data_IF_472407355211
#
_entry.id   IF_472407355211
#
_cell.length_a   1.000
_cell.length_b   1.000
_cell.length_c   1.000
_cell.angle_alpha   90.00
_cell.angle_beta   90.00
_cell.angle_gamma   90.00
#
_symmetry.space_group_name_H-M   'P 1'
#
loop_
_entity.id
_entity.type
_entity.pdbx_description
1 polymer ?
#
# COMPACT_ATOMS: atom_id res chain seq x y z
N UNK A 1 -20.84 0.12 3.90
CA UNK A 1 -20.23 -0.83 4.17
C UNK A 1 -19.98 -1.82 2.79
N UNK A 2 -18.92 -2.80 2.48
CA UNK A 2 -18.87 -2.96 1.52
C UNK A 2 -19.20 -4.29 1.06
N UNK A 3 -19.93 -4.51 0.25
CA UNK A 3 -20.61 -5.85 -0.14
C UNK A 3 -19.71 -6.78 -0.44
N UNK A 4 -19.57 -7.75 0.06
CA UNK A 4 -18.55 -8.68 -0.56
C UNK A 4 -18.21 -9.14 -1.55
N UNK A 5 -19.61 -9.26 -1.70
CA UNK A 5 -20.29 -9.63 -3.38
C UNK A 5 -19.49 -9.14 -4.34
N UNK A 6 -18.99 -7.51 -4.02
CA UNK A 6 -18.42 -6.73 -5.37
C UNK A 6 -16.71 -6.83 -4.92
N UNK A 7 -16.19 -7.60 -4.02
CA UNK A 7 -14.65 -7.81 -3.61
C UNK A 7 -13.98 -8.42 -5.64
N UNK A 8 -14.66 -9.16 -6.20
CA UNK A 8 -13.91 -9.58 -7.15
C UNK A 8 -14.12 -8.99 -8.30
N UNK A 9 -15.40 -8.12 -8.49
CA UNK A 9 -15.44 -7.00 -9.43
C UNK A 9 -14.22 -5.46 -8.85
N UNK A 10 -13.81 -5.58 -7.83
CA UNK A 10 -12.71 -4.74 -7.28
C UNK A 10 -11.51 -5.08 -7.58
N UNK A 11 -11.08 -6.44 -8.00
CA UNK A 11 -9.58 -7.55 -7.84
C UNK A 11 -9.93 -6.62 -8.87
N UNK A 12 -10.62 -7.63 -9.98
CA UNK A 12 -10.70 -7.50 -11.53
C UNK A 12 -10.50 -6.38 -12.10
N UNK A 13 -10.99 -5.12 -11.85
CA UNK A 13 -10.44 -3.40 -12.06
C UNK A 13 -9.09 -3.15 -11.52
N UNK A 14 -8.85 -3.44 -10.38
CA UNK A 14 -7.60 -3.38 -10.16
C UNK A 14 -6.49 -3.72 -11.13
N UNK A 15 -6.48 -5.50 -11.39
CA UNK A 15 -5.41 -6.26 -12.16
C UNK A 15 -5.67 -5.51 -13.34
N UNK A 16 -6.60 -4.90 -14.22
CA UNK A 16 -6.80 -4.49 -14.96
C UNK A 16 -5.80 -2.96 -15.22
N UNK A 17 -6.22 -2.11 -14.18
CA UNK A 17 -5.96 -0.83 -14.07
C UNK A 17 -3.61 -1.17 -14.07
N UNK A 18 -3.16 -2.48 -13.22
CA UNK A 18 -2.14 -2.81 -13.00
C UNK A 18 -1.37 -3.62 -15.18
N UNK A 19 -2.45 -4.26 -15.26
CA UNK A 19 -2.39 -4.73 -16.71
C UNK A 19 -2.14 -3.61 -17.98
N UNK A 20 -3.11 -2.34 -17.81
CA UNK A 20 -2.75 -0.77 -18.32
C UNK A 20 -1.65 -0.42 -17.81
N UNK A 21 -0.87 -0.11 -16.64
CA UNK A 21 0.75 0.81 -16.13
C UNK A 21 1.39 -0.26 -17.15
N UNK A 22 1.54 -1.53 -17.07
CA UNK A 22 2.14 -2.68 -17.28
C UNK A 22 2.93 -2.24 -18.96
N UNK A 23 1.40 -2.31 -19.74
CA UNK A 23 1.47 -1.58 -21.39
C UNK A 23 2.33 -0.20 -21.17
N UNK A 24 1.80 0.57 -20.63
CA UNK A 24 2.40 2.16 -20.22
C UNK A 24 3.65 2.10 -19.94
N UNK A 25 4.39 1.25 -19.47
CA UNK A 25 6.12 1.25 -18.72
C UNK A 25 6.74 0.66 -19.53
N UNK A 26 5.95 0.07 -20.80
CA UNK A 26 6.38 -0.97 -22.06
C UNK A 26 7.08 -0.31 -22.98
N UNK A 27 5.40 1.22 -23.67
CA UNK A 27 5.61 1.57 -24.42
C UNK A 27 6.50 2.66 -24.38
N UNK A 28 7.36 3.18 -23.11
CA UNK A 28 8.60 3.87 -22.98
C UNK A 28 9.81 3.37 -24.17
N UNK A 29 9.70 2.01 -24.72
CA UNK A 29 10.88 1.47 -25.47
C UNK A 29 10.57 2.13 -26.85
N UNK A 30 9.33 1.84 -26.96
CA UNK A 30 9.21 2.01 -28.40
C UNK A 30 9.23 3.60 -28.48
N UNK A 31 9.88 5.11 -27.75
CA UNK A 31 10.24 6.47 -28.19
C UNK A 31 11.61 6.34 -27.60
N UNK A 32 12.25 4.94 -27.48
CA UNK A 32 13.69 5.08 -27.13
C UNK A 32 14.37 4.61 -28.51
N UNK A 33 13.51 3.92 -29.52
CA UNK A 33 13.71 4.24 -30.70
C UNK A 33 14.36 4.86 -31.40
N UNK A 34 13.67 6.27 -31.06
CA UNK A 34 14.24 7.62 -31.57
C UNK A 34 15.72 8.18 -31.43
N UNK A 35 16.28 9.00 -31.92
CA UNK A 35 18.00 9.44 -31.63
C UNK A 35 17.59 10.77 -30.90
N UNK A 36 18.28 10.92 -30.05
CA UNK A 36 18.35 12.30 -29.43
C UNK A 36 18.32 13.34 -30.76
N UNK A 37 19.28 12.85 -31.70
CA UNK A 37 19.79 14.05 -32.65
C UNK A 37 18.21 13.88 -33.47
N UNK A 38 17.74 13.14 -33.85
CA UNK A 38 16.20 13.34 -34.18
C UNK A 38 15.29 13.98 -33.55
N UNK A 39 15.04 13.99 -32.24
CA UNK A 39 14.23 14.68 -31.05
C UNK A 39 14.61 15.94 -31.14
N UNK A 40 15.97 16.23 -31.47
CA UNK A 40 16.60 17.94 -31.72
C UNK A 40 15.76 18.26 -32.51
N UNK A 41 15.91 17.96 -33.66
CA UNK A 41 15.35 18.55 -34.88
C UNK A 41 14.08 19.36 -35.17
N UNK A 42 13.00 18.67 -34.24
CA UNK A 42 11.83 18.71 -33.90
C UNK A 42 11.73 19.90 -32.64
N UNK A 43 12.40 19.42 -31.71
CA UNK A 43 12.20 19.74 -30.42
C UNK A 43 11.38 21.20 -29.94
N UNK A 44 12.26 22.12 -31.02
CA UNK A 44 11.76 23.38 -30.77
C UNK A 44 10.40 23.81 -31.16
N UNK A 45 9.65 22.74 -31.97
CA UNK A 45 7.90 23.28 -32.05
C UNK A 45 7.13 22.54 -30.94
N UNK A 46 7.90 22.06 -30.24
CA UNK A 46 7.18 21.55 -28.61
C UNK A 46 6.99 22.58 -27.50
N UNK A 47 8.26 23.84 -27.72
CA UNK A 47 7.88 24.59 -26.38
C UNK A 47 7.15 25.83 -26.49
N UNK A 48 6.23 25.98 -25.36
CA UNK A 48 6.59 25.71 -23.91
C UNK A 48 5.90 24.07 -23.29
N UNK A 49 5.27 23.54 -24.37
CA UNK A 49 4.91 22.20 -23.96
C UNK A 49 5.54 21.53 -23.06
N UNK A 50 5.06 20.95 -22.23
CA UNK A 50 5.19 20.17 -20.79
C UNK A 50 4.08 19.26 -20.99
N UNK A 51 4.77 18.20 -20.30
CA UNK A 51 3.69 16.32 -19.56
C UNK A 51 3.96 17.37 -17.83
N UNK A 52 3.96 18.49 -17.80
CA UNK A 52 3.08 19.15 -16.30
C UNK A 52 1.71 19.14 -16.63
N UNK A 53 1.89 20.02 -18.15
CA UNK A 53 0.66 19.72 -18.56
C UNK A 53 -0.86 18.63 -18.83
N UNK A 54 -0.01 17.37 -18.36
CA UNK A 54 -0.69 16.30 -18.66
C UNK A 54 -1.71 16.30 -17.10
N UNK A 55 -3.18 16.78 -17.19
CA UNK A 55 -4.01 16.76 -16.22
C UNK A 55 -4.60 15.52 -15.89
N UNK A 56 -4.81 14.73 -16.84
CA UNK A 56 -5.12 13.06 -16.62
C UNK A 56 -4.33 12.61 -15.50
N UNK A 57 -2.85 12.87 -15.65
CA UNK A 57 -1.88 12.38 -14.77
C UNK A 57 -1.94 12.81 -13.45
N UNK A 58 -2.40 14.15 -13.33
CA UNK A 58 -2.39 14.21 -11.96
C UNK A 58 -3.65 14.08 -11.55
N UNK A 59 -4.81 14.03 -12.34
CA UNK A 59 -6.09 13.30 -12.18
C UNK A 59 -6.11 12.19 -11.38
N UNK A 60 -5.51 11.17 -11.92
CA UNK A 60 -4.58 9.76 -11.61
C UNK A 60 -3.87 9.77 -10.35
N UNK A 61 -2.90 10.66 -10.04
CA UNK A 61 -1.83 11.09 -8.51
C UNK A 61 -2.79 11.44 -7.33
N UNK A 62 -4.13 12.08 -7.92
CA UNK A 62 -4.78 12.55 -6.73
C UNK A 62 -5.52 11.53 -6.29
N UNK A 63 -6.31 10.83 -7.59
CA UNK A 63 -7.39 9.92 -7.32
C UNK A 63 -6.82 8.23 -6.45
N UNK A 64 -5.50 8.65 -6.72
CA UNK A 64 -4.64 7.43 -5.83
C UNK A 64 -4.69 7.98 -4.24
N UNK A 65 -3.93 9.27 -4.22
CA UNK A 65 -4.08 9.61 -2.79
C UNK A 65 -2.97 10.28 -2.51
N UNK A 66 -1.93 10.82 -3.84
CA UNK A 66 -0.71 11.52 -3.70
C UNK A 66 -1.19 13.51 -2.92
N UNK A 67 -0.64 13.50 -1.96
CA UNK A 67 -0.81 14.52 -1.41
C UNK A 67 -0.41 15.59 -1.90
N UNK A 68 -0.70 16.60 -2.23
CA UNK A 68 -0.11 18.43 -2.71
C UNK A 68 1.07 18.86 -1.83
N UNK A 69 1.11 18.52 -0.59
CA UNK A 69 2.06 19.36 0.21
C UNK A 69 3.22 17.76 0.32
N UNK A 70 2.94 16.99 -0.33
CA UNK A 70 4.36 16.32 -0.59
C UNK A 70 4.70 16.22 -2.19
N UNK A 71 4.05 16.50 -2.72
CA UNK A 71 4.70 16.99 -4.15
C UNK A 71 6.18 17.89 -4.25
N UNK A 72 6.98 17.51 -5.62
CA UNK A 72 8.55 18.27 -5.73
C UNK A 72 7.88 19.48 -6.44
N UNK A 73 7.71 21.00 -6.26
CA UNK A 73 7.53 22.28 -6.72
C UNK A 73 8.13 22.09 -7.58
N UNK A 74 7.62 22.48 -8.55
CA UNK A 74 8.59 23.20 -10.21
C UNK A 74 7.97 24.63 -9.91
N UNK A 75 9.60 25.29 -10.04
CA UNK A 75 9.62 26.96 -10.58
C UNK A 75 8.66 27.51 -9.24
N UNK A 76 8.12 26.96 -7.75
CA UNK A 76 7.91 27.31 -6.79
C UNK A 76 6.44 27.28 -7.04
N UNK A 77 5.95 27.01 -8.07
CA UNK A 77 4.48 27.22 -8.60
C UNK A 77 3.88 25.79 -8.22
N UNK A 78 2.43 25.64 -7.82
CA UNK A 78 1.79 24.41 -7.79
C UNK A 78 0.91 23.68 -8.92
N UNK A 79 1.30 22.75 -8.50
CA UNK A 79 1.16 21.59 -9.98
C UNK A 79 -0.45 22.46 -10.69
N UNK A 80 -1.35 22.51 -10.36
CA UNK A 80 -2.51 22.45 -10.47
C UNK A 80 -2.37 23.97 -10.82
N UNK A 81 -1.57 24.85 -10.94
CA UNK A 81 -1.33 26.21 -11.37
C UNK A 81 -0.30 26.21 -13.30
N UNK A 82 0.27 24.60 -13.59
CA UNK A 82 0.80 24.33 -14.52
C UNK A 82 0.13 25.65 -15.42
N UNK A 83 1.46 26.01 -16.27
CA UNK A 83 0.56 26.87 -17.88
C UNK A 83 0.71 25.87 -18.76
N UNK A 84 -0.81 26.59 -19.33
CA UNK A 84 -0.99 25.64 -20.46
C UNK A 84 -2.79 24.86 -20.15
N UNK A 85 -2.77 24.78 -18.88
CA UNK A 85 -4.27 23.71 -17.95
C UNK A 85 -5.47 24.92 -18.60
N UNK A 86 -6.39 24.54 -18.97
CA UNK A 86 -7.54 25.42 -19.38
C UNK A 86 -8.57 25.25 -18.31
N UNK A 87 -9.51 26.11 -18.37
CA UNK A 87 -10.29 26.44 -17.27
C UNK A 87 -10.75 24.52 -16.44
N UNK A 88 -11.33 23.98 -17.52
CA UNK A 88 -11.89 22.91 -17.60
C UNK A 88 -11.03 21.54 -16.45
N UNK A 89 -9.60 21.86 -17.32
CA UNK A 89 -8.58 20.95 -16.60
C UNK A 89 -8.47 21.49 -15.26
N UNK A 90 -8.39 22.63 -14.77
CA UNK A 90 -8.13 23.25 -13.69
C UNK A 90 -9.55 23.06 -12.39
N UNK A 91 -10.88 22.89 -13.62
CA UNK A 91 -11.86 22.41 -12.61
C UNK A 91 -11.39 21.11 -11.91
N UNK A 92 -11.24 20.33 -12.99
CA UNK A 92 -10.87 18.57 -12.57
C UNK A 92 -10.32 18.14 -11.27
N UNK A 93 -8.83 19.44 -11.53
CA UNK A 93 -8.09 18.99 -10.76
C UNK A 93 -8.30 19.42 -9.46
N UNK A 94 -9.04 20.50 -9.23
CA UNK A 94 -9.65 20.74 -7.76
C UNK A 94 -10.69 19.84 -7.46
N UNK A 95 -11.75 19.74 -8.44
CA UNK A 95 -12.38 18.28 -7.89
C UNK A 95 -12.01 17.29 -7.34
N UNK A 96 -10.93 16.50 -8.24
CA UNK A 96 -9.77 15.36 -7.75
C UNK A 96 -9.00 15.48 -6.46
N UNK A 97 -8.90 16.92 -5.82
CA UNK A 97 -8.30 17.42 -4.70
C UNK A 97 -8.79 17.19 -3.13
N UNK A 98 -10.27 17.16 -3.67
CA UNK A 98 -11.23 17.59 -2.63
C UNK A 98 -12.47 16.25 -2.69
N UNK A 99 -12.38 15.08 -3.66
CA UNK A 99 -13.26 13.93 -3.38
C UNK A 99 -12.19 12.51 -2.79
N UNK A 100 -13.01 12.01 -2.06
CA UNK A 100 -11.70 10.89 -1.17
C UNK A 100 -11.28 10.41 -2.55
N UNK A 101 -10.25 10.45 -2.30
CA UNK A 101 -9.18 9.32 -2.72
C UNK A 101 -9.16 7.67 -2.36
N UNK A 102 -8.64 7.03 -2.93
CA UNK A 102 -8.45 5.50 -2.86
C UNK A 102 -8.06 5.36 -2.00
N UNK A 103 -6.75 5.75 -1.66
CA UNK A 103 -6.35 5.80 -0.13
C UNK A 103 -7.29 6.10 0.85
N UNK A 104 -7.86 6.59 1.22
CA UNK A 104 -8.80 7.23 2.24
C UNK A 104 -9.78 6.08 2.14
N UNK A 105 -10.29 5.46 1.08
CA UNK A 105 -11.38 4.55 0.45
C UNK A 105 -10.78 2.93 1.44
N UNK A 106 -9.67 2.97 1.23
CA UNK A 106 -8.29 1.71 1.73
C UNK A 106 -8.54 1.51 3.09
N UNK A 107 -8.29 2.87 3.66
CA UNK A 107 -8.03 3.48 5.10
C UNK A 107 -9.39 2.55 5.88
N UNK A 108 -10.33 3.46 5.20
CA UNK A 108 -11.89 3.30 6.09
C UNK A 108 -11.86 1.90 5.71
N UNK A 109 -11.90 0.95 5.00
CA UNK A 109 -12.57 0.02 4.80
C UNK A 109 -11.43 -1.32 5.60
N UNK A 110 -10.04 -0.74 5.57
CA UNK A 110 -9.22 -1.66 6.83
C UNK A 110 -9.18 -1.48 8.06
N UNK A 111 -9.53 -0.04 7.99
CA UNK A 111 -10.11 0.36 9.62
C UNK A 111 -11.09 -1.00 10.48
N UNK A 112 -12.08 -1.55 9.05
CA UNK A 112 -13.50 -2.42 9.29
C UNK A 112 -12.80 -3.76 9.65
N UNK A 113 -11.80 -4.28 9.28
CA UNK A 113 -11.44 -6.08 9.29
C UNK A 113 -11.69 -6.07 10.40
N UNK A 114 -12.56 -7.73 10.63
CA UNK A 114 -13.27 -8.06 11.33
C UNK A 114 -11.96 -8.75 12.33
N UNK A 115 -12.12 -8.70 13.65
CA UNK A 115 -10.93 -9.18 14.48
C UNK A 115 -9.94 -8.17 15.41
N UNK A 116 -10.25 -6.73 14.48
CA UNK A 116 -9.70 -5.80 15.44
C UNK A 116 -9.90 -5.49 16.96
N UNK A 117 -11.18 -5.78 17.30
CA UNK A 117 -11.65 -5.39 17.97
C UNK A 117 -11.26 -6.22 19.53
N UNK A 118 -10.65 -4.90 20.50
CA UNK A 118 -10.21 -5.52 21.41
C UNK A 118 -10.88 -6.71 22.58
N UNK A 119 -12.77 -6.24 22.37
CA UNK A 119 -13.69 -7.14 23.40
C UNK A 119 -13.93 -8.31 22.12
N UNK A 120 -13.56 -8.41 20.88
CA UNK A 120 -13.68 -9.44 20.11
C UNK A 120 -12.72 -10.66 20.21
N UNK A 121 -11.63 -10.12 18.83
CA UNK A 121 -10.93 -11.56 19.05
C UNK A 121 -9.34 -10.77 19.33
N UNK A 122 -9.16 -9.02 19.68
CA UNK A 122 -8.15 -8.93 19.69
C UNK A 122 -6.91 -9.47 19.13
N UNK A 123 -7.03 -9.22 17.96
CA UNK A 123 -5.52 -9.45 17.11
C UNK A 123 -4.23 -8.99 17.52
N UNK A 124 -4.24 -7.26 17.78
CA UNK A 124 -3.14 -6.68 17.89
C UNK A 124 -2.77 -7.14 19.48
N UNK A 125 -3.53 -7.43 20.38
CA UNK A 125 -3.28 -8.14 22.02
C UNK A 125 -2.74 -9.20 21.57
N UNK A 126 -3.19 -10.09 20.86
CA UNK A 126 -3.00 -12.03 20.78
C UNK A 126 -1.11 -11.25 20.07
N UNK A 127 -1.37 -10.79 19.03
CA UNK A 127 0.07 -10.77 18.28
C UNK A 127 0.86 -10.08 18.76
N UNK A 128 0.62 -9.19 19.88
CA UNK A 128 2.06 -8.29 20.91
C UNK A 128 2.52 -9.95 22.08
N UNK A 129 1.38 -10.64 22.12
CA UNK A 129 1.94 -11.42 22.87
C UNK A 129 2.94 -12.45 22.33
N UNK A 130 2.22 -12.93 21.06
CA UNK A 130 3.04 -13.57 20.03
C UNK A 130 4.68 -13.22 19.55
N UNK A 131 4.58 -12.04 20.04
CA UNK A 131 5.75 -11.37 19.15
C UNK A 131 6.86 -11.05 20.47
N UNK A 132 6.36 -11.23 21.72
CA UNK A 132 6.97 -10.71 23.15
C UNK A 132 7.56 -12.38 23.83
N UNK A 133 6.39 -13.23 22.90
CA UNK A 133 7.30 -14.69 22.88
C UNK A 133 7.93 -15.15 22.05
N UNK A 134 8.11 -14.86 21.13
CA UNK A 134 8.98 -14.78 19.86
C UNK A 134 10.31 -14.14 20.31
N UNK A 135 10.57 -12.74 20.71
CA UNK A 135 11.80 -12.39 21.11
C UNK A 135 12.32 -12.93 22.33
N UNK A 136 11.39 -13.24 23.32
CA UNK A 136 12.19 -14.13 24.31
C UNK A 136 12.80 -15.11 23.94
N UNK A 137 12.21 -16.79 23.05
CA UNK A 137 12.94 -17.42 22.66
C UNK A 137 14.14 -17.03 22.23
N UNK A 138 14.17 -15.75 21.08
CA UNK A 138 15.46 -15.47 20.34
C UNK A 138 16.59 -14.81 21.12
N UNK A 139 15.95 -14.33 22.55
CA UNK A 139 17.12 -13.88 23.75
C UNK A 139 17.41 -15.32 24.30
N UNK A 140 16.86 -15.75 24.79
CA UNK A 140 17.31 -17.22 25.03
C UNK A 140 18.30 -18.33 24.33
N UNK A 141 17.71 -17.89 22.72
CA UNK A 141 19.24 -19.05 22.10
C UNK A 141 20.46 -17.63 21.87
N UNK A 142 20.26 -16.94 21.72
CA UNK A 142 21.19 -15.77 22.07
C UNK A 142 22.15 -16.02 23.43
N UNK A 143 21.69 -16.27 24.44
CA UNK A 143 22.14 -16.54 25.37
C UNK A 143 22.59 -17.80 25.51
N UNK A 144 22.40 -18.68 25.08
CA UNK A 144 23.18 -19.99 24.53
C UNK A 144 23.69 -20.38 24.15
N UNK A 145 24.39 -18.93 23.06
CA UNK A 145 25.75 -19.34 22.15
C UNK A 145 26.90 -18.92 22.93
N UNK A 146 27.65 -19.84 22.81
CA UNK A 146 29.25 -20.28 23.08
C UNK A 146 30.13 -19.21 22.47
N UNK A 147 29.97 -18.90 21.37
CA UNK A 147 30.81 -17.88 20.83
C UNK A 147 30.67 -16.00 21.26
N UNK A 148 31.25 -15.60 21.53
CA UNK A 148 30.93 -14.06 22.26
C UNK A 148 30.41 -13.43 21.12
N UNK A 149 31.58 -13.36 20.46
CA UNK A 149 31.22 -12.53 19.21
C UNK A 149 29.85 -13.17 18.28
N UNK A 150 29.27 -14.02 18.26
CA UNK A 150 28.32 -14.19 17.41
C UNK A 150 26.87 -13.86 18.41
N UNK A 151 26.66 -14.01 19.79
CA UNK A 151 26.39 -13.46 20.95
C UNK A 151 26.32 -12.18 20.93
N UNK A 152 27.35 -11.14 20.40
CA UNK A 152 26.97 -10.11 20.43
C UNK A 152 26.07 -9.41 19.42
N UNK A 153 26.29 -10.30 18.28
CA UNK A 153 25.62 -9.86 17.03
C UNK A 153 24.16 -10.06 17.11
N UNK A 154 24.14 -11.24 18.06
CA UNK A 154 22.12 -11.76 18.26
C UNK A 154 21.63 -10.85 19.06
N UNK A 155 22.44 -10.33 20.04
CA UNK A 155 21.88 -9.31 20.92
C UNK A 155 21.61 -7.83 20.37
N UNK A 156 22.48 -7.41 19.71
CA UNK A 156 22.38 -5.99 18.61
C UNK A 156 21.25 -6.57 17.51
N UNK A 157 20.77 -7.61 17.11
CA UNK A 157 19.78 -8.10 15.94
C UNK A 157 18.52 -8.13 16.90
N UNK A 158 18.46 -8.70 17.43
CA UNK A 158 17.89 -8.83 19.02
C UNK A 158 17.02 -7.31 19.27
N UNK A 159 17.98 -6.31 19.85
CA UNK A 159 17.39 -4.88 20.21
C UNK A 159 16.49 -4.38 18.83
N UNK A 160 17.35 -4.60 17.97
CA UNK A 160 16.83 -3.62 16.69
C UNK A 160 15.39 -4.36 16.46
N UNK A 161 15.59 -5.66 16.83
CA UNK A 161 13.58 -6.52 16.42
C UNK A 161 13.09 -5.86 17.07
N UNK A 162 13.13 -5.56 18.63
CA UNK A 162 12.42 -4.79 20.10
C UNK A 162 12.19 -3.58 19.82
N UNK A 163 13.11 -2.98 19.30
CA UNK A 163 12.72 -1.48 18.90
C UNK A 163 11.33 -1.41 17.82
N UNK A 164 11.80 -2.10 16.73
CA UNK A 164 10.83 -2.16 15.56
C UNK A 164 8.96 -2.80 16.05
N UNK A 165 9.52 -3.99 16.59
CA UNK A 165 8.09 -4.67 16.59
C UNK A 165 7.09 -3.31 18.13
N UNK A 166 7.97 -2.76 19.23
CA UNK A 166 7.56 -1.56 19.88
C UNK A 166 6.77 -0.47 19.10
N UNK A 167 7.55 -0.02 17.80
CA UNK A 167 7.13 0.53 17.48
C UNK A 167 5.87 0.38 16.79
N UNK A 168 5.94 -0.43 16.37
CA UNK A 168 4.57 -1.06 15.69
C UNK A 168 3.19 -1.50 16.43
N UNK A 169 3.09 -1.08 17.78
CA UNK A 169 2.18 -1.06 18.13
C UNK A 169 1.96 0.36 19.51
N UNK A 170 2.76 1.41 19.05
CA UNK A 170 2.84 2.67 19.57
C UNK A 170 1.89 3.18 18.41
N UNK A 171 0.58 3.45 19.18
CA UNK A 171 0.08 4.31 17.99
C UNK A 171 0.11 5.74 17.69
N UNK A 172 0.96 6.66 19.13
CA UNK A 172 0.92 7.45 19.07
C UNK A 172 2.52 7.87 18.00
N UNK A 173 3.21 7.37 18.40
CA UNK A 173 4.37 7.49 17.43
C UNK A 173 3.92 7.26 15.73
N UNK A 174 3.40 6.09 15.59
CA UNK A 174 2.43 5.78 14.28
C UNK A 174 1.71 7.24 13.86
N UNK A 175 0.93 7.92 14.44
CA UNK A 175 0.20 9.01 14.20
C UNK A 175 1.37 10.24 14.09
N UNK A 176 2.42 10.74 14.58
CA UNK A 176 3.47 11.61 14.47
C UNK A 176 3.69 11.12 13.23
N UNK A 177 4.30 9.68 12.72
CA UNK A 177 5.24 9.47 11.28
C UNK A 177 4.13 9.37 10.00
N UNK A 178 2.56 9.49 10.34
CA UNK A 178 1.93 10.05 9.44
C UNK A 178 1.64 11.23 8.88
N UNK A 179 1.83 12.27 10.33
CA UNK A 179 1.59 13.63 10.09
C UNK A 179 3.42 14.22 9.44
N UNK A 180 4.27 13.57 9.90
CA UNK A 180 5.07 13.91 8.76
C UNK A 180 5.39 13.35 7.31
N UNK A 181 4.64 12.20 7.17
CA UNK A 181 4.14 11.77 5.81
C UNK A 181 5.97 10.63 5.88
N UNK A 182 5.86 9.71 6.68
CA UNK A 182 6.54 8.27 6.94
C UNK A 182 5.62 7.62 6.59
N UNK A 183 4.78 7.53 6.90
CA UNK A 183 3.41 6.77 6.93
C UNK A 183 1.96 6.99 6.49
N UNK A 184 0.99 6.44 5.99
CA UNK A 184 -0.03 6.74 5.16
C UNK A 184 -1.54 6.62 5.67
N UNK A 185 -1.28 5.19 5.87
CA UNK A 185 -2.77 4.14 6.74
C UNK A 185 -2.96 5.03 8.16
N UNK A 186 -4.35 5.15 8.69
CA UNK A 186 -4.43 5.15 10.04
C UNK A 186 -4.10 3.84 10.70
N UNK A 187 -3.62 4.19 12.29
CA UNK A 187 -3.14 2.90 13.01
C UNK A 187 -3.98 1.61 12.81
N UNK A 188 -5.52 2.05 12.84
CA UNK A 188 -6.23 0.83 12.61
C UNK A 188 -6.21 0.13 11.39
N UNK A 189 -6.04 0.74 10.64
CA UNK A 189 -6.33 0.31 9.15
C UNK A 189 -4.73 -0.09 9.15
N UNK A 190 -3.64 0.20 9.39
CA UNK A 190 -2.16 -0.62 9.18
C UNK A 190 -2.99 -2.09 10.04
N UNK A 191 -3.09 -2.18 11.23
CA UNK A 191 -3.23 -3.56 11.73
C UNK A 191 -4.27 -4.34 10.90
N UNK A 192 -5.13 -3.77 10.31
CA UNK A 192 -6.19 -4.27 9.64
C UNK A 192 -5.58 -4.60 8.30
N UNK A 193 -4.50 -4.13 7.68
CA UNK A 193 -3.95 -5.16 6.79
C UNK A 193 -2.92 -5.91 6.90
N UNK A 194 -2.02 -5.54 8.08
CA UNK A 194 -1.21 -6.63 9.04
C UNK A 194 -2.16 -8.03 9.23
N UNK A 195 -3.49 -7.97 9.75
CA UNK A 195 -4.68 -9.16 9.88
C UNK A 195 -4.39 -9.49 8.91
N UNK A 196 -4.85 -9.01 7.56
CA UNK A 196 -5.08 -9.97 6.14
C UNK A 196 -3.84 -10.13 5.69
N UNK A 197 -2.41 -9.81 5.69
CA UNK A 197 -1.05 -10.79 5.48
C UNK A 197 -0.98 -11.81 6.50
N UNK A 198 -1.33 -11.82 7.78
CA UNK A 198 -1.02 -12.90 8.34
C UNK A 198 -1.96 -14.24 8.21
N UNK A 199 -3.42 -13.88 7.90
CA UNK A 199 -4.41 -14.77 7.43
C UNK A 199 -5.08 -15.09 6.59
N UNK A 200 -3.73 -14.38 5.03
CA UNK A 200 -4.64 -14.42 3.58
C UNK A 200 -4.79 -15.61 3.02
N UNK A 201 -4.55 -16.59 3.71
CA UNK A 201 -4.89 -18.14 3.36
C UNK A 201 -6.54 -18.54 3.64
N UNK A 202 -6.96 -17.64 4.68
CA UNK A 202 -8.42 -17.46 5.47
C UNK A 202 -9.71 -17.15 4.19
N UNK A 203 -10.52 -17.87 3.62
CA UNK A 203 -11.16 -18.20 2.83
C UNK A 203 -11.72 -16.73 2.43
N UNK A 204 -12.29 -15.89 3.23
CA UNK A 204 -12.82 -14.36 3.21
C UNK A 204 -11.34 -13.50 3.35
N UNK A 205 -10.47 -14.07 4.10
CA UNK A 205 -9.22 -12.61 3.38
C UNK A 205 -8.23 -13.23 2.30
N UNK A 206 -8.58 -14.50 1.23
CA UNK A 206 -7.96 -14.52 -0.07
C UNK A 206 -8.07 -12.94 -1.24
N UNK A 207 -9.50 -12.54 -1.02
CA UNK A 207 -9.78 -11.53 -2.05
C UNK A 207 -9.29 -10.16 -1.56
N UNK A 208 -9.57 -9.99 -0.20
CA UNK A 208 -8.94 -8.36 0.50
C UNK A 208 -7.36 -8.63 0.12
N UNK A 209 -6.61 -9.67 0.50
CA UNK A 209 -5.18 -9.75 -0.13
C UNK A 209 -4.86 -9.55 -1.51
N UNK A 210 -5.76 -9.96 -2.35
CA UNK A 210 -5.38 -9.99 -3.85
C UNK A 210 -5.67 -8.06 -3.82
N UNK A 211 -6.34 -7.68 -3.23
CA UNK A 211 -6.68 -6.24 -3.64
C UNK A 211 -5.30 -5.33 -2.57
N UNK A 212 -5.34 -5.50 -1.78
CA UNK A 212 -3.97 -5.52 -1.13
C UNK A 212 -2.10 -5.33 -1.98
N UNK A 213 -2.48 -6.58 -2.68
CA UNK A 213 -1.33 -6.97 -3.52
C UNK A 213 -1.22 -6.02 -5.02
N UNK A 214 -2.64 -5.76 -4.88
CA UNK A 214 -2.73 -4.87 -6.18
C UNK A 214 -2.48 -3.63 -6.65
N UNK A 215 -3.05 -2.84 -5.26
CA UNK A 215 -2.55 -1.62 -4.99
C UNK A 215 -0.93 -1.68 -4.64
N UNK A 216 -0.35 -2.33 -4.37
CA UNK A 216 1.58 -2.14 -4.11
C UNK A 216 2.04 -2.61 -5.48
N UNK A 217 1.03 -3.17 -6.67
CA UNK A 217 1.44 -3.39 -7.71
C UNK A 217 1.47 -1.86 -8.80
N UNK A 218 0.27 -1.71 -8.41
CA UNK A 218 -0.41 -0.32 -8.99
C UNK A 218 0.99 0.84 -8.85
N UNK A 219 1.25 1.17 -7.48
CA UNK A 219 2.19 1.98 -6.90
C UNK A 219 3.59 1.67 -7.91
N UNK A 220 4.47 0.43 -7.60
CA UNK A 220 5.38 -0.12 -8.18
C UNK A 220 5.10 -0.01 -9.59
N UNK A 221 4.33 -0.04 -10.55
CA UNK A 221 4.23 -0.05 -11.48
C UNK A 221 4.67 1.90 -12.23
N UNK A 222 3.88 2.57 -11.43
CA UNK A 222 3.54 4.11 -11.45
C UNK A 222 5.31 4.68 -11.30
N UNK A 223 6.29 3.97 -10.20
CA UNK A 223 6.89 4.34 -10.02
C UNK A 223 8.15 3.82 -11.43
N UNK A 224 8.00 2.23 -11.71
CA UNK A 224 8.80 1.99 -12.66
C UNK A 224 8.61 3.06 -13.99
N UNK A 225 7.55 3.64 -14.41
CA UNK A 225 6.99 4.35 -15.56
C UNK A 225 8.00 5.77 -15.57
N UNK A 226 7.71 6.61 -13.95
CA UNK A 226 8.63 7.51 -13.68
C UNK A 226 9.96 7.35 -13.97
N UNK A 227 10.56 5.99 -13.48
CA UNK A 227 11.85 5.77 -13.30
C UNK A 227 12.16 5.74 -15.10
N UNK A 228 11.60 4.67 -15.28
CA UNK A 228 11.68 4.57 -17.03
C UNK A 228 11.39 5.92 -18.18
N UNK A 229 10.58 6.27 -17.61
CA UNK A 229 10.55 8.37 -18.50
C UNK A 229 11.38 9.29 -18.07
N UNK A 230 12.15 8.81 -16.62
CA UNK A 230 13.42 9.84 -16.58
C UNK A 230 14.89 9.55 -17.24
N UNK A 231 15.08 8.23 -17.28
CA UNK A 231 15.87 8.05 -17.89
C UNK A 231 15.60 7.95 -19.55
N UNK A 232 14.24 7.76 -20.35
CA UNK A 232 14.57 8.54 -21.15
C UNK A 232 14.73 9.62 -21.95
N UNK A 233 14.19 10.45 -20.61
CA UNK A 233 14.65 11.82 -20.70
C UNK A 233 15.88 12.27 -20.77
N UNK A 234 16.84 11.44 -20.13
CA UNK A 234 18.02 11.99 -20.12
C UNK A 234 18.70 11.42 -21.10
N UNK A 235 18.35 10.58 -21.90
CA UNK A 235 19.21 9.69 -23.14
C UNK A 235 18.87 10.92 -24.30
N UNK A 236 17.38 11.80 -24.34
CA UNK A 236 16.66 12.53 -25.28
C UNK A 236 17.52 13.69 -25.29
N UNK A 237 17.48 14.11 -24.05
CA UNK A 237 18.25 16.01 -23.37
C UNK A 237 19.73 16.01 -22.82
N UNK A 238 19.97 14.99 -21.81
CA UNK A 238 21.21 14.78 -21.05
C UNK A 238 20.60 15.65 -19.99
N UNK A 239 21.64 16.99 -19.73
CA UNK A 239 21.38 17.25 -18.26
C UNK A 239 20.87 18.54 -18.69
N UNK A 240 20.10 18.56 -20.05
CA UNK A 240 19.71 20.39 -20.17
C UNK A 240 17.95 20.17 -19.92
N UNK A 241 17.43 21.66 -19.49
CA UNK A 241 16.70 22.04 -18.56
C UNK A 241 15.35 20.99 -19.81
N UNK A 242 14.33 21.00 -19.31
CA UNK A 242 13.17 20.64 -20.02
C UNK A 242 12.25 21.93 -20.56
N UNK A 243 11.22 22.01 -21.63
CA UNK A 243 10.88 22.81 -22.57
C UNK A 243 10.09 22.87 -21.08
N UNK A 244 9.32 22.87 -20.33
CA UNK A 244 8.17 23.28 -19.20
C UNK A 244 9.34 23.79 -18.29
N UNK A 245 10.36 24.48 -18.06
CA UNK A 245 10.83 25.08 -17.12
C UNK A 245 12.06 24.46 -16.09
N UNK A 246 12.04 23.01 -15.93
CA UNK A 246 12.04 22.02 -14.81
C UNK A 246 13.78 21.61 -15.21
N UNK A 247 14.57 21.08 -14.35
CA UNK A 247 15.70 20.67 -14.39
C UNK A 247 15.79 19.41 -15.16
N UNK A 248 14.56 19.20 -15.67
CA UNK A 248 14.56 18.04 -16.98
C UNK A 248 14.76 16.47 -15.86
N UNK A 249 15.65 15.98 -16.08
CA UNK A 249 16.07 14.63 -15.67
C UNK A 249 16.43 14.16 -14.33
N UNK A 250 16.92 15.68 -13.22
CA UNK A 250 16.64 15.93 -11.93
C UNK A 250 15.12 15.60 -11.22
N UNK A 251 14.51 16.53 -11.49
CA UNK A 251 13.31 16.49 -11.37
C UNK A 251 12.42 15.48 -11.59
N UNK A 252 12.45 14.47 -12.57
CA UNK A 252 11.89 13.43 -13.19
C UNK A 252 12.02 12.55 -12.32
N UNK A 253 13.80 11.98 -12.05
CA UNK A 253 14.39 11.19 -11.02
C UNK A 253 13.61 11.36 -9.86
N UNK A 254 13.64 12.41 -9.10
CA UNK A 254 13.49 12.75 -8.02
C UNK A 254 12.30 12.32 -7.13
N UNK A 255 11.37 12.27 -8.49
CA UNK A 255 10.02 12.04 -8.48
C UNK A 255 9.49 10.28 -9.06
N UNK A 256 10.31 9.57 -8.84
CA UNK A 256 10.60 7.75 -8.43
C UNK A 256 11.05 7.42 -7.08
N UNK A 257 10.79 8.32 -6.28
CA UNK A 257 10.32 7.96 -5.18
C UNK A 257 9.68 7.78 -4.33
N UNK A 258 9.57 7.23 -3.07
CA UNK A 258 8.78 6.50 -1.31
C UNK A 258 7.37 7.78 -1.27
N UNK A 259 8.03 9.32 -1.76
CA UNK A 259 7.27 10.04 -1.56
C UNK A 259 6.42 10.33 -2.15
N UNK A 260 5.74 9.92 -3.41
CA UNK A 260 5.13 9.29 -4.19
C UNK A 260 4.36 7.79 -4.88
N UNK A 261 4.85 7.19 -3.39
CA UNK A 261 4.15 5.64 -3.10
C UNK A 261 3.40 6.00 -2.55
N UNK A 262 1.63 5.52 -3.00
CA UNK A 262 0.47 6.35 -1.80
C UNK A 262 -0.11 4.87 -1.01
N UNK A 263 0.57 3.95 -1.20
CA UNK A 263 0.51 2.36 -0.32
C UNK A 263 1.54 2.07 -0.10
N UNK A 264 3.23 3.20 0.55
CA UNK A 264 4.05 2.65 0.67
C UNK A 264 3.44 1.88 2.27
N UNK A 265 3.31 1.79 3.08
CA UNK A 265 2.55 0.93 4.44
C UNK A 265 2.33 -0.04 3.71
N UNK A 266 1.81 -0.72 2.98
CA UNK A 266 1.57 -2.35 2.36
C UNK A 266 3.02 -2.45 2.03
N UNK A 267 4.36 -1.98 1.81
CA UNK A 267 5.54 -2.36 1.43
C UNK A 267 6.23 -2.76 2.28
N UNK A 268 5.97 -1.66 3.76
CA UNK A 268 6.16 -1.94 4.90
C UNK A 268 5.85 -2.83 6.00
N UNK A 269 5.11 -3.65 5.52
CA UNK A 269 4.33 -5.03 6.29
C UNK A 269 5.23 -5.74 6.65
N UNK A 270 6.21 -6.37 5.63
CA UNK A 270 7.42 -6.65 5.54
C UNK A 270 8.50 -7.28 6.59
N UNK A 271 8.38 -5.85 7.09
CA UNK A 271 9.19 -5.78 8.27
C UNK A 271 8.59 -6.31 9.30
N UNK A 272 7.73 -6.72 9.78
CA UNK A 272 6.76 -6.64 10.99
C UNK A 272 6.02 -8.63 10.70
N UNK A 273 6.64 -8.96 9.79
CA UNK A 273 6.22 -10.32 9.89
C UNK A 273 7.02 -11.67 11.05
N UNK A 274 6.49 -12.26 11.61
CA UNK A 274 7.20 -13.19 12.45
C UNK A 274 6.71 -14.89 11.83
N UNK A 275 7.74 -15.64 12.74
CA UNK A 275 7.72 -16.79 11.87
C UNK A 275 6.11 -17.46 12.89
N UNK A 276 6.00 -18.32 11.36
CA UNK A 276 4.41 -18.65 11.26
C UNK A 276 4.45 -19.54 12.98
N UNK A 277 5.07 -20.42 13.13
CA UNK A 277 4.94 -20.98 14.53
C UNK A 277 4.84 -20.23 16.05
N UNK A 278 4.81 -18.66 15.82
CA UNK A 278 4.37 -18.10 16.72
C UNK A 278 2.75 -16.91 16.48
N UNK A 279 2.47 -17.35 15.26
CA UNK A 279 1.48 -16.50 14.52
C UNK A 279 0.58 -17.08 15.63
N UNK A 280 -0.63 -15.93 16.44
CA UNK A 280 -1.81 -16.02 16.88
C UNK A 280 -2.91 -17.18 16.61
N UNK A 281 -3.29 -18.40 17.13
CA UNK A 281 -4.33 -19.18 16.36
C UNK A 281 -5.79 -18.53 16.21
N UNK A 282 -6.45 -18.40 15.76
CA UNK A 282 -7.88 -18.22 15.10
C UNK A 282 -8.92 -18.88 16.35
N UNK A 283 -9.74 -18.47 17.23
CA UNK A 283 -10.62 -19.36 17.79
C UNK A 283 -11.66 -19.42 16.59
N UNK A 284 -12.34 -20.57 17.62
CA UNK A 284 -13.67 -21.11 16.56
C UNK A 284 -15.07 -20.16 16.19
N UNK A 285 -14.65 -19.27 16.84
CA UNK A 285 -15.79 -18.01 16.46
C UNK A 285 -15.24 -17.30 15.12
N UNK A 286 -13.79 -16.73 15.46
CA UNK A 286 -13.24 -16.49 13.77
C UNK A 286 -12.64 -16.93 12.95
N UNK A 287 -12.62 -18.59 13.07
CA UNK A 287 -12.58 -19.56 11.93
C UNK A 287 -13.77 -19.71 11.18
N UNK A 288 -14.42 -19.09 11.89
CA UNK A 288 -16.08 -19.45 11.59
C UNK A 288 -16.47 -17.97 10.81
N UNK A 289 -16.12 -16.96 11.57
CA UNK A 289 -16.50 -15.56 11.15
C UNK A 289 -15.68 -15.19 9.67
N UNK A 290 -14.44 -16.09 9.69
CA UNK A 290 -13.38 -16.28 8.24
C UNK A 290 -13.85 -16.88 7.34
N UNK A 291 -15.09 -18.13 7.49
CA UNK A 291 -15.12 -18.81 6.68
C UNK A 291 -16.22 -18.60 5.85
N UNK A 292 -16.48 -19.04 4.47
CA UNK A 292 -17.43 -18.69 3.67
C UNK A 292 -19.06 -19.98 3.82
N UNK A 293 -18.47 -20.47 4.68
CA UNK A 293 -19.79 -21.21 5.11
C UNK A 293 -20.74 -20.81 6.57
N UNK A 294 -21.79 -20.06 6.08
CA UNK A 294 -22.62 -20.70 7.42
C UNK A 294 -22.95 -22.24 7.70
N UNK A 295 -21.94 -22.39 8.39
CA UNK A 295 -22.52 -23.70 9.40
C UNK A 295 -24.10 -23.33 9.81
N UNK A 296 -24.70 -23.96 9.28
CA UNK A 296 -26.36 -23.74 9.86
C UNK A 296 -26.15 -24.48 11.46
N UNK A 297 -26.29 -23.86 12.55
CA UNK A 297 -26.35 -24.43 14.07
C UNK A 297 -27.98 -25.73 13.81
N UNK A 298 -27.86 -26.46 13.43
CA UNK A 298 -28.42 -27.61 13.68
C UNK A 298 -28.99 -27.84 14.98
N UNK A 299 -29.44 -27.26 15.95
CA UNK A 299 -30.21 -27.36 17.00
C UNK A 299 -31.02 -28.57 17.24
N UNK A 300 -30.40 -29.40 17.46
CA UNK A 300 -30.48 -31.03 17.99
C UNK A 300 -30.16 -31.89 18.99
N UNK A 301 -30.35 -30.85 19.98
CA UNK A 301 -30.88 -31.80 21.57
C UNK A 301 -31.64 -31.31 22.09
N UNK A 302 -33.08 -31.18 22.47
CA UNK A 302 -33.62 -31.58 23.31
C UNK A 302 -34.91 -33.29 22.87
N UNK A 303 -34.39 -34.53 24.03
CA UNK A 303 -35.32 -35.42 23.54
C UNK A 303 -36.10 -35.20 24.27
N UNK A 304 -37.47 -35.29 23.77
CA UNK A 304 -38.44 -35.31 24.25
C UNK A 304 -39.29 -36.73 23.91
N UNK A 305 -38.96 -37.62 24.13
CA UNK A 305 -39.45 -39.37 24.58
C UNK A 305 -41.06 -38.93 24.81
N UNK A 306 -42.25 -38.88 23.93
CA UNK A 306 -43.21 -38.94 24.39
C UNK A 306 -44.45 -39.75 23.63
N UNK A 307 -44.43 -40.90 24.25
CA UNK A 307 -45.24 -41.91 23.76
C UNK A 307 -46.63 -41.75 23.01
N UNK A 308 -46.69 -42.36 22.25
CA UNK A 308 -48.09 -42.50 22.36
C UNK A 308 -48.89 -44.26 21.88
N UNK A 309 -49.72 -44.49 22.97
CA UNK A 309 -50.43 -45.84 22.72
C UNK A 309 -51.38 -45.92 22.11
N UNK A 310 -52.21 -46.04 21.27
CA UNK A 310 -53.24 -47.00 20.97
C UNK A 310 -54.93 -45.71 21.83
N UNK A 311 -55.75 -45.87 20.67
CA UNK A 311 -56.91 -46.22 20.87
C UNK A 311 -57.95 -45.15 19.55
#
# INVERSE_FOLDING_TARGET
KLDEGNTLLIVSRLGRIAKIQQILVDQIGVLETMTAQDFDKFRKHLSPASGFQSWQFRLIENKLGICKEKRIKHNNNDYSEAEGLNSSARESIRISENEPALLSLIDNWLSRTPGLDPHGFDFTGKLRQAVDMWLKDLEDEANAEESAEVKEMLLDDLESKKENFNDMFDEEKHNRLKMKGDRRLSFKAFQGALFIFFYRDEPRFNQPYQILSLLMDIDSLLIKWRYNHAILVQRMIGGKFGTGGSSGYQYLLATASDRYKVFLDLFNLSSFIIPHSYMPELDSSMKRCLSVFKLETTSEETGEIRGDVGS
#
